data_IF_703412125130
#
_entry.id   IF_703412125130
#
_cell.length_a   1.000
_cell.length_b   1.000
_cell.length_c   1.000
_cell.angle_alpha   90.00
_cell.angle_beta   90.00
_cell.angle_gamma   90.00
#
_symmetry.space_group_name_H-M   'P 1'
#
loop_
_entity.id
_entity.type
_entity.pdbx_description
1 polymer ?
#
# COMPACT_ATOMS: atom_id res chain seq x y z
N UNK A 1 -10.64 -1.62 58.38
CA UNK A 1 -9.12 -1.83 58.59
C UNK A 1 -8.83 -3.10 58.96
N UNK A 2 -7.79 -4.28 57.98
CA UNK A 2 -7.84 -5.36 58.59
C UNK A 2 -6.59 -5.44 59.51
N UNK A 3 -6.62 -6.43 60.91
CA UNK A 3 -5.55 -6.38 61.94
C UNK A 3 -4.04 -6.91 61.01
N UNK A 4 -2.96 -6.14 60.93
CA UNK A 4 -1.72 -6.38 60.34
C UNK A 4 -0.82 -7.67 61.47
N UNK A 5 -1.05 -7.55 62.04
CA UNK A 5 -0.56 -8.20 63.81
C UNK A 5 -1.37 -7.97 65.02
N UNK A 6 -0.60 -8.86 65.63
CA UNK A 6 -0.95 -7.93 67.54
C UNK A 6 0.89 -8.29 68.04
N UNK A 7 0.81 -7.42 68.92
CA UNK A 7 1.53 -6.41 69.75
C UNK A 7 1.53 -7.35 71.25
N UNK A 8 1.73 -8.07 72.14
CA UNK A 8 1.63 -8.25 73.87
C UNK A 8 2.87 -7.94 74.33
N UNK A 9 2.09 -6.92 75.51
CA UNK A 9 3.59 -6.72 76.21
C UNK A 9 3.34 -7.11 78.10
N UNK A 10 3.90 -7.85 78.71
CA UNK A 10 3.43 -8.07 80.12
C UNK A 10 4.45 -7.75 80.67
N UNK A 11 4.20 -8.17 82.28
CA UNK A 11 5.37 -7.21 83.51
C UNK A 11 5.09 -8.26 84.13
N UNK A 12 5.16 -9.96 83.52
CA UNK A 12 5.73 -11.14 84.74
C UNK A 12 7.71 -11.46 85.30
N UNK A 13 8.02 -10.46 84.97
CA UNK A 13 9.08 -10.20 85.75
C UNK A 13 9.41 -9.67 86.56
N UNK A 14 8.92 -8.31 86.45
CA UNK A 14 8.89 -7.23 87.67
C UNK A 14 7.74 -7.20 88.42
N UNK A 15 7.05 -7.72 88.20
CA UNK A 15 4.92 -7.94 88.55
C UNK A 15 4.65 -6.11 88.61
N UNK A 16 5.39 -5.11 88.24
CA UNK A 16 4.64 -3.80 88.51
C UNK A 16 3.53 -3.78 87.75
N UNK A 17 2.61 -2.65 87.99
CA UNK A 17 1.45 -2.35 87.33
C UNK A 17 1.82 -1.48 85.65
N UNK A 18 1.52 -2.09 84.43
CA UNK A 18 1.57 -1.28 83.41
C UNK A 18 0.96 0.19 83.16
N UNK A 19 1.85 0.61 83.36
CA UNK A 19 1.85 2.41 83.14
C UNK A 19 0.97 3.27 81.78
N UNK A 20 0.60 4.25 82.33
CA UNK A 20 -0.05 4.77 81.15
C UNK A 20 0.88 5.49 80.09
N UNK A 21 1.59 5.66 80.21
CA UNK A 21 3.29 5.67 78.97
C UNK A 21 3.50 4.46 78.43
N UNK A 22 3.26 3.47 78.98
CA UNK A 22 3.76 2.24 78.67
C UNK A 22 2.97 1.50 77.70
N UNK A 23 1.70 1.95 78.02
CA UNK A 23 0.50 1.75 77.00
C UNK A 23 0.48 2.74 75.64
N UNK A 24 0.93 3.70 75.89
CA UNK A 24 1.18 5.04 74.67
C UNK A 24 2.13 4.61 73.82
N UNK A 25 3.36 4.72 74.64
CA UNK A 25 4.26 3.71 73.75
C UNK A 25 4.48 2.35 72.62
N UNK A 26 3.45 1.37 73.35
CA UNK A 26 3.77 0.51 72.70
C UNK A 26 2.26 0.81 71.78
N UNK A 27 1.58 1.62 71.72
CA UNK A 27 0.46 2.10 70.70
C UNK A 27 1.47 2.76 69.24
N UNK A 28 2.09 3.86 69.99
CA UNK A 28 2.81 4.17 69.04
C UNK A 28 3.85 2.98 68.01
N UNK A 29 4.15 2.61 68.87
CA UNK A 29 5.20 1.50 68.02
C UNK A 29 4.66 0.60 67.60
N UNK A 30 3.31 -0.14 67.77
CA UNK A 30 2.60 -0.60 66.73
C UNK A 30 1.86 0.05 66.02
N UNK A 31 1.00 1.15 65.62
CA UNK A 31 1.27 1.64 64.94
C UNK A 31 2.87 2.41 63.77
N UNK A 32 3.82 2.41 64.41
CA UNK A 32 4.74 2.82 63.44
C UNK A 32 5.02 1.28 62.30
N UNK A 33 5.29 -0.07 63.54
CA UNK A 33 5.05 -0.83 62.90
C UNK A 33 4.30 -1.72 61.64
N UNK A 34 3.24 -1.16 62.14
CA UNK A 34 2.25 -1.28 61.01
C UNK A 34 2.29 -0.39 59.39
N UNK A 35 2.62 0.49 60.01
CA UNK A 35 2.76 1.19 58.77
C UNK A 35 4.46 1.65 57.65
N UNK A 36 5.16 0.80 58.53
CA UNK A 36 6.35 -0.02 58.06
C UNK A 36 6.18 -1.16 57.03
N UNK A 37 5.30 -2.04 57.66
CA UNK A 37 4.74 -3.29 57.30
C UNK A 37 3.84 -2.77 55.66
N UNK A 38 3.16 -2.17 56.05
CA UNK A 38 2.40 -1.72 55.02
C UNK A 38 2.84 -1.19 53.75
N UNK A 39 3.56 -0.33 53.66
CA UNK A 39 4.63 0.28 52.88
C UNK A 39 5.61 -0.91 52.57
N UNK A 40 6.05 -1.66 53.67
CA UNK A 40 7.21 -2.48 52.83
C UNK A 40 6.34 -3.23 51.44
N UNK A 41 4.72 -3.87 51.76
CA UNK A 41 3.77 -5.00 51.42
C UNK A 41 3.90 -4.05 50.03
N UNK A 42 3.70 -2.41 49.81
CA UNK A 42 3.24 -1.80 48.28
C UNK A 42 4.43 -1.59 47.87
N UNK A 43 5.59 -1.75 48.29
CA UNK A 43 7.28 -1.66 47.13
C UNK A 43 6.66 -3.06 46.91
N UNK A 44 6.59 -4.37 47.41
CA UNK A 44 6.74 -5.33 46.81
C UNK A 44 5.82 -5.79 45.85
N UNK A 45 4.59 -5.05 45.76
CA UNK A 45 3.62 -5.35 44.81
C UNK A 45 4.20 -4.26 43.62
N UNK A 46 4.62 -3.50 44.21
CA UNK A 46 5.01 -2.42 43.05
C UNK A 46 5.65 -3.45 42.32
N UNK A 47 7.10 -3.92 43.08
CA UNK A 47 8.03 -4.57 42.18
C UNK A 47 7.74 -5.86 41.26
N UNK A 48 6.74 -6.74 41.70
CA UNK A 48 6.20 -7.47 41.08
C UNK A 48 5.24 -7.27 39.90
N UNK A 49 4.65 -6.16 39.59
CA UNK A 49 4.09 -5.25 38.78
C UNK A 49 5.01 -5.29 37.50
N UNK A 50 5.96 -4.50 37.95
CA UNK A 50 7.15 -4.28 37.22
C UNK A 50 7.49 -5.20 36.80
N UNK A 51 7.65 -6.43 37.43
CA UNK A 51 8.64 -7.30 36.82
C UNK A 51 7.89 -8.00 35.43
N UNK A 52 6.51 -8.30 36.23
CA UNK A 52 5.55 -9.41 35.21
C UNK A 52 5.39 -8.31 34.05
N UNK A 53 5.36 -7.20 34.10
CA UNK A 53 5.15 -6.21 32.65
C UNK A 53 6.67 -5.81 32.31
N UNK A 54 7.58 -6.29 32.36
CA UNK A 54 9.08 -6.51 31.44
C UNK A 54 8.86 -7.51 31.05
N UNK A 55 8.45 -8.54 31.44
CA UNK A 55 8.15 -10.21 31.15
C UNK A 55 8.02 -10.10 30.20
N UNK A 56 6.04 -9.74 30.10
CA UNK A 56 5.09 -9.58 29.08
C UNK A 56 5.34 -8.79 27.75
N UNK A 57 5.87 -7.71 28.30
CA UNK A 57 6.57 -6.86 27.29
C UNK A 57 7.58 -7.31 26.20
N UNK A 58 7.98 -8.07 26.58
CA UNK A 58 9.04 -8.68 25.18
C UNK A 58 8.51 -9.57 24.47
N UNK A 59 7.65 -10.23 24.72
CA UNK A 59 6.50 -10.92 23.92
C UNK A 59 6.35 -10.01 22.40
N UNK A 60 6.17 -11.08 21.57
CA UNK A 60 6.08 -10.37 19.94
C UNK A 60 4.67 -10.66 19.48
N UNK A 61 4.14 -11.22 20.45
CA UNK A 61 2.58 -11.97 20.13
C UNK A 61 1.55 -12.30 21.14
N UNK A 62 0.15 -12.23 20.67
CA UNK A 62 -1.00 -12.81 21.85
C UNK A 62 -0.60 -14.38 22.39
N UNK A 63 -0.23 -15.16 21.50
CA UNK A 63 0.21 -16.17 22.01
C UNK A 63 1.33 -16.42 23.22
N UNK A 64 2.53 -15.49 22.51
CA UNK A 64 3.64 -15.47 23.45
C UNK A 64 3.41 -14.50 24.67
N UNK A 65 2.35 -13.97 24.95
CA UNK A 65 2.09 -13.43 25.44
C UNK A 65 1.26 -13.76 27.18
N UNK A 66 0.41 -14.97 26.70
CA UNK A 66 -0.28 -15.89 27.33
C UNK A 66 0.71 -17.08 27.93
N UNK A 67 1.37 -17.34 27.14
CA UNK A 67 2.68 -18.52 27.96
C UNK A 67 3.59 -17.87 28.54
N UNK A 68 4.28 -16.61 28.27
CA UNK A 68 4.85 -16.06 29.25
C UNK A 68 4.11 -15.48 30.52
N UNK A 69 2.54 -15.61 30.40
CA UNK A 69 1.61 -15.24 31.82
C UNK A 69 1.72 -15.93 32.74
N UNK A 70 1.54 -17.54 32.28
CA UNK A 70 1.56 -18.92 32.69
C UNK A 70 2.96 -18.93 33.08
N UNK A 71 3.96 -19.16 32.89
CA UNK A 71 5.12 -19.32 33.50
C UNK A 71 5.65 -18.34 34.33
N UNK A 72 5.29 -17.15 34.47
CA UNK A 72 5.87 -16.11 35.01
C UNK A 72 4.86 -16.40 36.72
N UNK A 73 3.37 -16.88 36.44
CA UNK A 73 2.14 -17.01 37.39
C UNK A 73 2.82 -18.49 38.00
N UNK A 74 2.84 -19.18 37.61
CA UNK A 74 3.47 -21.02 38.01
C UNK A 74 5.06 -20.25 39.41
N UNK A 75 6.01 -19.54 38.30
CA UNK A 75 7.20 -19.50 39.19
C UNK A 75 7.39 -18.59 40.29
N UNK A 76 6.33 -17.01 39.66
CA UNK A 76 6.54 -16.09 40.37
C UNK A 76 5.37 -15.83 41.59
N UNK A 77 4.22 -16.45 41.45
CA UNK A 77 3.19 -16.17 42.29
C UNK A 77 2.58 -16.94 43.37
N UNK A 78 3.39 -18.08 42.90
CA UNK A 78 2.87 -19.33 44.19
C UNK A 78 1.68 -19.44 44.01
N UNK A 79 0.95 -19.71 42.62
CA UNK A 79 -0.04 -20.64 41.97
C UNK A 79 0.19 -22.00 41.35
N UNK A 80 -0.24 -22.85 41.49
CA UNK A 80 -0.35 -24.15 40.92
C UNK A 80 -1.08 -24.46 39.62
N UNK A 81 -1.66 -23.74 39.18
CA UNK A 81 -2.08 -23.65 37.91
C UNK A 81 -2.76 -22.70 37.42
N UNK A 82 -2.55 -22.19 35.90
CA UNK A 82 -2.84 -20.89 35.65
C UNK A 82 -3.33 -21.58 34.12
N UNK A 83 -4.53 -20.77 33.79
CA UNK A 83 -4.90 -20.88 32.08
C UNK A 83 -5.26 -19.90 31.78
N UNK A 84 -5.03 -19.11 30.60
CA UNK A 84 -5.35 -17.85 29.97
C UNK A 84 -6.64 -18.46 28.62
N UNK A 85 -7.55 -17.72 28.64
CA UNK A 85 -8.60 -17.76 27.34
C UNK A 85 -8.78 -16.46 26.84
N UNK A 86 -8.57 -16.41 25.61
CA UNK A 86 -9.26 -15.66 24.69
C UNK A 86 -10.63 -15.36 24.51
N UNK A 87 -11.58 -14.39 24.48
CA UNK A 87 -12.85 -14.19 23.73
C UNK A 87 -13.13 -13.28 22.97
N UNK A 88 -14.27 -13.22 22.48
CA UNK A 88 -14.68 -12.41 21.29
C UNK A 88 -15.55 -10.80 22.49
N UNK A 89 -15.58 -10.20 21.45
CA UNK A 89 -16.53 -9.06 22.03
C UNK A 89 -17.68 -8.94 22.64
N UNK A 90 -18.18 -9.79 22.11
CA UNK A 90 -19.90 -10.14 22.84
C UNK A 90 -19.61 -10.84 24.49
N UNK A 91 -18.50 -11.35 24.35
CA UNK A 91 -17.88 -12.80 25.77
C UNK A 91 -18.64 -13.56 25.55
N UNK A 92 -19.02 -14.44 23.93
CA UNK A 92 -19.66 -15.79 23.68
C UNK A 92 -19.34 -16.95 24.30
N UNK A 93 -17.83 -17.26 23.86
CA UNK A 93 -16.83 -18.64 24.12
C UNK A 93 -15.54 -18.20 24.76
N UNK A 94 -14.55 -18.69 24.92
CA UNK A 94 -13.33 -19.29 25.54
C UNK A 94 -12.57 -19.90 24.55
N UNK A 95 -11.75 -19.23 24.40
CA UNK A 95 -10.94 -20.48 23.78
C UNK A 95 -9.41 -20.74 24.14
N UNK A 96 -8.78 -21.34 24.66
CA UNK A 96 -7.59 -21.64 25.11
C UNK A 96 -6.43 -21.36 24.59
N UNK A 97 -5.71 -20.69 25.21
CA UNK A 97 -4.45 -20.43 24.43
C UNK A 97 -2.95 -21.49 24.62
N UNK A 98 -2.42 -21.01 25.95
CA UNK A 98 -1.76 -21.45 26.92
C UNK A 98 -2.04 -21.34 28.59
N UNK A 99 -1.93 -22.91 28.87
CA UNK A 99 -2.41 -23.06 30.08
C UNK A 99 -1.41 -24.17 31.32
N UNK A 100 -1.89 -24.90 31.84
CA UNK A 100 -1.22 -26.35 33.04
C UNK A 100 -2.13 -27.35 32.80
N UNK A 101 -1.16 -28.33 32.98
CA UNK A 101 -1.90 -29.81 32.83
C UNK A 101 -1.87 -29.89 34.65
N UNK A 102 -2.70 -31.31 34.66
CA UNK A 102 -2.97 -31.94 36.45
C UNK A 102 -1.56 -32.02 37.06
N UNK A 103 -0.74 -31.74 36.03
CA UNK A 103 0.90 -31.90 37.08
C UNK A 103 1.76 -30.91 37.12
N UNK A 104 0.99 -29.71 36.34
CA UNK A 104 1.86 -28.31 36.48
C UNK A 104 2.28 -28.17 35.56
N UNK A 105 2.79 -28.57 34.24
CA UNK A 105 3.55 -28.18 33.15
C UNK A 105 2.67 -27.31 32.45
N UNK A 106 3.20 -26.20 31.65
CA UNK A 106 2.95 -25.88 30.95
C UNK A 106 2.52 -26.25 29.66
N UNK A 107 1.32 -26.24 28.59
CA UNK A 107 0.47 -26.85 27.54
C UNK A 107 0.10 -25.82 27.26
N UNK A 108 0.05 -25.94 25.59
CA UNK A 108 -0.75 -25.37 24.50
C UNK A 108 -2.26 -25.84 25.00
N UNK A 109 -2.71 -25.19 25.24
CA UNK A 109 -4.45 -25.63 25.37
C UNK A 109 -5.38 -24.81 24.28
N UNK A 110 -5.09 -24.54 23.04
CA UNK A 110 -5.45 -23.79 22.26
C UNK A 110 -6.32 -24.95 21.14
N UNK A 111 -6.64 -26.01 21.46
CA UNK A 111 -7.63 -27.07 21.03
C UNK A 111 -9.09 -26.91 22.09
N UNK A 112 -8.73 -26.00 22.89
CA UNK A 112 -10.01 -25.71 24.05
C UNK A 112 -10.68 -25.03 23.67
N UNK A 113 -11.99 -25.44 23.13
CA UNK A 113 -12.77 -24.28 22.72
C UNK A 113 -14.34 -24.44 23.79
N UNK A 114 -14.85 -23.70 24.30
CA UNK A 114 -16.08 -23.85 24.85
C UNK A 114 -16.70 -22.85 24.59
N UNK A 115 -18.30 -22.62 24.46
CA UNK A 115 -19.50 -21.47 24.48
C UNK A 115 -19.18 -21.37 26.23
N UNK A 116 -19.48 -20.14 26.49
CA UNK A 116 -19.61 -19.70 27.99
C UNK A 116 -20.63 -20.52 28.66
N UNK A 117 -19.95 -22.04 29.49
CA UNK A 117 -20.86 -22.53 30.07
C UNK A 117 -21.19 -21.52 31.56
N UNK A 118 -22.37 -21.70 31.92
CA UNK A 118 -22.89 -20.84 33.17
C UNK A 118 -22.71 -21.82 34.43
N UNK A 119 -21.13 -21.43 34.71
CA UNK A 119 -20.33 -21.37 36.48
C UNK A 119 -20.77 -20.38 36.85
N UNK A 120 -20.53 -20.58 38.40
CA UNK A 120 -20.99 -19.36 39.37
C UNK A 120 -19.98 -18.88 39.15
N UNK A 121 -19.14 -19.53 39.12
CA UNK A 121 -17.49 -18.57 39.04
C UNK A 121 -17.30 -17.37 37.42
N UNK A 122 -17.65 -18.49 36.80
CA UNK A 122 -17.56 -17.20 35.15
C UNK A 122 -18.53 -16.25 34.99
N UNK A 123 -19.88 -16.47 35.83
CA UNK A 123 -20.87 -15.39 36.01
C UNK A 123 -20.62 -13.96 36.69
N UNK A 124 -19.73 -14.73 37.79
CA UNK A 124 -19.04 -13.75 38.47
C UNK A 124 -17.99 -12.97 38.50
N UNK A 125 -16.62 -13.33 37.54
CA UNK A 125 -16.29 -13.30 36.48
C UNK A 125 -17.00 -12.14 35.82
N UNK A 126 -18.01 -12.30 35.08
CA UNK A 126 -18.46 -11.53 33.73
C UNK A 126 -19.36 -10.12 34.69
N UNK A 127 -19.72 -10.39 35.57
CA UNK A 127 -20.34 -9.40 36.47
C UNK A 127 -19.61 -8.47 37.06
N UNK A 128 -18.55 -8.72 36.99
CA UNK A 128 -17.38 -7.77 37.40
C UNK A 128 -15.91 -7.84 36.94
N UNK A 129 -16.03 -7.56 36.18
CA UNK A 129 -14.93 -7.30 35.26
C UNK A 129 -13.67 -6.66 35.69
N UNK A 130 -12.48 -7.09 35.50
CA UNK A 130 -10.93 -7.01 35.74
C UNK A 130 -11.38 -7.27 37.55
N UNK A 131 -12.33 -7.69 38.32
CA UNK A 131 -12.22 -8.06 39.87
C UNK A 131 -12.33 -9.82 39.50
N UNK A 132 -11.04 -10.39 40.46
CA UNK A 132 -10.81 -11.46 40.55
C UNK A 132 -12.13 -12.17 41.64
N UNK A 133 -12.79 -13.04 41.06
CA UNK A 133 -13.58 -14.09 41.42
C UNK A 133 -13.09 -15.02 41.99
N UNK A 134 -13.40 -15.91 43.55
CA UNK A 134 -12.88 -16.47 44.49
C UNK A 134 -13.80 -17.42 44.99
N UNK A 135 -13.49 -18.91 45.05
CA UNK A 135 -14.53 -20.39 45.37
C UNK A 135 -13.77 -20.86 45.91
N UNK A 136 -14.14 -21.38 47.05
CA UNK A 136 -13.00 -22.14 48.27
C UNK A 136 -13.74 -23.72 48.31
N UNK A 137 -12.99 -24.33 48.29
CA UNK A 137 -13.48 -25.78 48.49
C UNK A 137 -14.76 -26.30 47.66
N UNK A 138 -14.53 -26.02 46.34
CA UNK A 138 -15.20 -26.16 44.80
C UNK A 138 -14.51 -27.42 43.79
N UNK A 139 -15.25 -27.98 43.59
CA UNK A 139 -14.68 -28.99 42.58
C UNK A 139 -13.60 -27.96 41.58
N UNK A 140 -12.41 -28.49 40.90
CA UNK A 140 -11.74 -28.28 40.43
C UNK A 140 -11.76 -28.64 39.12
N UNK A 141 -11.73 -27.95 37.61
CA UNK A 141 -11.52 -29.35 36.25
C UNK A 141 -10.47 -28.88 35.65
N UNK A 142 -9.89 -30.05 34.95
CA UNK A 142 -9.50 -29.85 33.77
C UNK A 142 -10.44 -30.39 32.85
N UNK A 143 -10.57 -30.01 30.93
CA UNK A 143 -11.01 -30.77 30.14
C UNK A 143 -12.18 -31.12 30.73
N UNK A 144 -13.20 -30.82 31.39
CA UNK A 144 -14.40 -30.69 31.78
C UNK A 144 -14.51 -31.52 32.82
N UNK A 145 -13.79 -32.58 33.30
CA UNK A 145 -13.36 -33.31 34.26
C UNK A 145 -13.28 -32.71 35.80
N UNK A 146 -13.47 -33.47 36.50
CA UNK A 146 -13.36 -32.93 37.62
C UNK A 146 -12.03 -34.16 38.28
N UNK A 147 -11.03 -32.88 38.76
CA UNK A 147 -9.72 -33.62 38.90
C UNK A 147 -9.30 -33.21 39.97
N UNK A 148 -10.12 -32.75 41.20
CA UNK A 148 -9.72 -32.31 42.62
C UNK A 148 -10.59 -30.98 43.05
N UNK A 149 -10.45 -31.05 44.77
CA UNK A 149 -11.02 -30.07 45.32
C UNK A 149 -10.47 -29.08 45.69
N UNK A 150 -10.23 -28.07 45.71
CA UNK A 150 -9.51 -26.42 46.11
C UNK A 150 -10.26 -25.22 45.60
N UNK A 151 -9.34 -23.93 46.05
CA UNK A 151 -9.86 -22.67 45.87
C UNK A 151 -9.61 -22.62 44.47
N UNK A 152 -10.89 -21.95 43.85
CA UNK A 152 -10.54 -21.53 42.35
C UNK A 152 -10.76 -20.27 42.21
N UNK A 153 -9.45 -19.52 41.29
CA UNK A 153 -9.79 -18.14 40.85
C UNK A 153 -10.01 -17.55 39.16
N UNK A 154 -10.87 -16.85 39.32
CA UNK A 154 -11.35 -16.63 37.35
C UNK A 154 -11.51 -14.72 37.57
N UNK A 155 -11.20 -14.23 36.56
CA UNK A 155 -11.37 -13.02 36.09
C UNK A 155 -11.72 -13.05 34.67
N UNK A 156 -12.51 -11.75 34.57
CA UNK A 156 -12.69 -11.47 32.93
C UNK A 156 -11.61 -10.45 32.88
N UNK A 157 -10.92 -10.30 32.01
CA UNK A 157 -9.89 -8.84 31.38
C UNK A 157 -11.07 -8.23 30.67
N UNK A 158 -10.78 -6.49 30.36
CA UNK A 158 -11.45 -5.83 29.53
C UNK A 158 -10.29 -4.82 29.27
N UNK A 159 -10.71 -4.20 27.72
CA UNK A 159 -9.81 -3.07 27.33
C UNK A 159 -10.02 -2.28 28.72
N UNK A 160 -9.34 -0.53 28.08
CA UNK A 160 -10.37 0.50 28.71
C UNK A 160 -10.74 1.17 28.58
N UNK A 161 -11.84 0.32 27.19
CA UNK A 161 -13.43 0.62 27.02
C UNK A 161 -14.04 -0.19 27.38
N UNK A 162 -13.66 -1.33 28.46
CA UNK A 162 -14.78 -2.12 28.81
C UNK A 162 -15.08 -3.03 27.75
N UNK A 163 -14.52 -3.35 26.84
CA UNK A 163 -14.38 -4.71 26.05
C UNK A 163 -13.68 -6.09 26.47
N UNK A 164 -14.56 -6.98 26.69
CA UNK A 164 -13.60 -8.41 26.45
C UNK A 164 -12.32 -8.77 26.09
N UNK A 165 -11.39 -9.41 26.51
CA UNK A 165 -10.18 -9.67 26.15
C UNK A 165 -10.04 -11.16 26.19
N UNK A 166 -10.06 -11.18 27.75
CA UNK A 166 -9.46 -12.80 28.22
C UNK A 166 -10.28 -13.22 29.33
N UNK A 167 -10.39 -14.35 29.33
CA UNK A 167 -10.51 -14.96 31.01
C UNK A 167 -8.66 -16.04 31.65
N UNK A 168 -8.75 -15.24 32.83
CA UNK A 168 -7.81 -15.95 33.78
C UNK A 168 -8.19 -16.96 34.65
N UNK A 169 -8.13 -18.10 34.70
CA UNK A 169 -8.31 -18.87 35.74
C UNK A 169 -7.62 -19.57 36.47
N UNK A 170 -7.39 -19.86 37.51
CA UNK A 170 -6.39 -20.04 38.28
C UNK A 170 -6.85 -20.89 39.85
N UNK A 171 -5.98 -22.12 40.11
CA UNK A 171 -6.16 -22.75 40.97
C UNK A 171 -5.25 -23.40 41.70
N UNK A 172 -5.46 -24.21 42.54
CA UNK A 172 -4.50 -24.73 44.38
C UNK A 172 -4.10 -26.43 43.90
N UNK A 173 -4.43 -27.06 42.64
CA UNK A 173 -4.94 -28.51 42.80
C UNK A 173 -3.78 -28.71 43.02
N UNK A 174 -2.32 -28.40 43.05
CA UNK A 174 -1.13 -29.89 43.74
C UNK A 174 -0.97 -29.50 44.82
N UNK A 175 -0.52 -28.10 45.29
CA UNK A 175 -0.25 -27.96 46.71
C UNK A 175 -1.31 -27.64 47.96
N UNK A 176 -2.61 -27.56 47.63
CA UNK A 176 -3.65 -27.21 48.34
C UNK A 176 -3.38 -25.56 49.34
N UNK A 177 -2.79 -25.26 48.82
CA UNK A 177 -2.43 -24.33 49.88
C UNK A 177 -3.67 -23.35 50.31
N UNK A 178 -3.47 -22.66 51.09
CA UNK A 178 -4.88 -21.76 51.36
C UNK A 178 -5.05 -20.25 50.78
N UNK A 179 -5.76 -20.11 50.35
CA UNK A 179 -5.47 -19.00 49.76
C UNK A 179 -6.25 -17.52 50.77
N UNK A 180 -4.48 -17.28 50.93
CA UNK A 180 -4.32 -16.00 51.32
C UNK A 180 -4.92 -14.47 50.99
N UNK A 181 -5.02 -13.77 52.07
CA UNK A 181 -5.58 -12.25 51.42
C UNK A 181 -4.30 -11.43 50.72
N UNK A 182 -3.24 -11.97 50.75
CA UNK A 182 -1.98 -11.61 49.62
C UNK A 182 -2.19 -12.72 48.54
N UNK A 183 -2.63 -13.63 48.34
CA UNK A 183 -2.49 -14.22 47.03
C UNK A 183 -3.35 -13.20 46.34
N UNK A 184 -4.50 -13.43 46.53
CA UNK A 184 -5.39 -12.88 46.20
C UNK A 184 -5.27 -11.27 45.52
N UNK A 185 -4.59 -10.30 46.61
CA UNK A 185 -3.87 -9.19 46.03
C UNK A 185 -3.04 -9.45 44.33
N UNK A 186 -2.41 -10.45 44.39
CA UNK A 186 -1.21 -10.73 44.03
C UNK A 186 -1.93 -10.72 42.94
N UNK A 187 -2.68 -11.96 42.52
CA UNK A 187 -3.72 -12.60 41.20
C UNK A 187 -4.40 -11.39 40.48
N UNK A 188 -4.92 -10.34 41.48
CA UNK A 188 -5.47 -8.94 41.03
C UNK A 188 -4.48 -8.20 40.24
N UNK A 189 -3.02 -8.09 40.93
CA UNK A 189 -2.13 -7.07 40.12
C UNK A 189 -1.89 -7.79 38.85
N UNK A 190 -1.53 -8.90 39.04
CA UNK A 190 -1.30 -9.65 37.67
C UNK A 190 -2.10 -9.86 36.41
N UNK A 191 -3.36 -10.09 37.15
CA UNK A 191 -4.28 -10.17 36.12
C UNK A 191 -4.35 -8.46 35.43
N UNK A 192 -4.33 -7.85 36.30
CA UNK A 192 -4.69 -5.74 35.60
C UNK A 192 -3.35 -5.94 34.81
N UNK A 193 -2.45 -6.31 34.82
CA UNK A 193 -0.83 -6.06 34.11
C UNK A 193 -0.73 -6.89 32.67
N UNK A 194 -1.60 -8.03 32.75
CA UNK A 194 -1.98 -9.24 32.05
C UNK A 194 -2.65 -8.51 30.61
N UNK A 195 -4.29 -7.75 31.14
CA UNK A 195 -4.87 -7.40 30.21
C UNK A 195 -4.42 -6.39 29.46
N UNK A 196 -3.43 -4.94 30.33
CA UNK A 196 -2.73 -4.35 29.29
C UNK A 196 -1.72 -4.73 28.60
N UNK A 197 -1.05 -5.88 28.92
CA UNK A 197 -0.13 -6.43 27.70
C UNK A 197 -1.13 -6.57 26.84
N UNK A 198 -2.24 -7.30 27.38
CA UNK A 198 -2.50 -8.14 25.88
C UNK A 198 -3.45 -7.30 25.10
N UNK A 199 -3.87 -5.85 25.80
CA UNK A 199 -4.78 -5.25 24.92
C UNK A 199 -3.52 -4.78 24.03
N UNK A 200 -2.51 -4.12 24.34
CA UNK A 200 -1.52 -3.76 23.30
C UNK A 200 -0.68 -4.41 22.15
N UNK A 201 -0.81 -5.70 22.68
CA UNK A 201 -0.34 -6.63 21.72
C UNK A 201 -1.47 -7.22 21.15
N UNK A 202 -2.35 -7.40 21.00
CA UNK A 202 -3.55 -7.17 20.33
C UNK A 202 -3.97 -6.11 18.91
N UNK A 203 -3.51 -5.02 19.30
CA UNK A 203 -3.77 -3.82 18.61
C UNK A 203 -3.05 -3.36 17.66
N UNK A 204 -1.38 -4.47 18.49
CA UNK A 204 -0.49 -4.22 17.39
C UNK A 204 -0.60 -4.99 16.29
N UNK A 205 -0.64 -6.31 16.41
CA UNK A 205 -1.03 -7.65 15.48
C UNK A 205 -1.76 -6.52 14.46
N UNK A 206 -3.57 -6.22 14.77
CA UNK A 206 -4.30 -5.98 14.07
C UNK A 206 -3.55 -5.01 13.49
N UNK A 207 -2.89 -3.76 13.66
CA UNK A 207 -2.12 -2.20 12.84
C UNK A 207 -0.92 -3.04 11.85
N UNK A 208 -0.45 -4.57 12.35
CA UNK A 208 0.50 -4.80 11.29
C UNK A 208 0.10 -5.59 10.31
N UNK A 209 -0.95 -6.57 10.62
CA UNK A 209 -2.02 -7.23 9.26
C UNK A 209 -2.89 -6.08 8.78
N UNK A 210 -3.44 -4.79 9.31
CA UNK A 210 -3.88 -3.49 7.98
C UNK A 210 -2.99 -2.89 7.25
N UNK A 211 -1.96 -2.91 7.90
CA UNK A 211 -0.40 -2.20 7.16
C UNK A 211 0.16 -3.07 5.83
N UNK A 212 -0.04 -4.37 6.33
CA UNK A 212 0.54 -5.41 5.58
C UNK A 212 -0.35 -5.43 4.07
N UNK A 213 -1.76 -5.79 4.19
CA UNK A 213 -3.09 -5.27 3.15
C UNK A 213 -2.97 -3.80 2.56
N UNK A 214 -2.73 -3.11 3.30
CA UNK A 214 -2.68 -1.92 2.71
C UNK A 214 -1.17 -1.58 1.32
N UNK A 215 -0.24 -2.30 2.21
CA UNK A 215 0.56 -2.21 1.04
C UNK A 215 0.61 -2.95 0.01
N UNK A 216 -0.05 -3.86 -0.05
CA UNK A 216 -0.31 -4.92 -1.30
C UNK A 216 -1.30 -4.12 -1.89
N UNK A 217 -2.32 -3.23 -1.76
CA UNK A 217 -3.27 -2.91 -2.32
C UNK A 217 -2.74 -1.66 -2.96
N UNK A 218 -2.05 -1.11 -2.39
CA UNK A 218 -1.28 0.14 -2.89
C UNK A 218 -0.46 0.04 -3.96
N UNK A 219 0.05 -0.71 -3.99
CA UNK A 219 1.21 -1.90 -5.02
C UNK A 219 0.52 -1.84 -6.15
N UNK A 220 -0.84 -2.95 -5.43
CA UNK A 220 -1.58 -3.42 -6.80
C UNK A 220 -2.37 -1.56 -7.76
N UNK A 221 -2.52 -0.32 -7.12
CA UNK A 221 -3.32 0.07 -7.32
C UNK A 221 -1.98 1.50 -8.21
N UNK A 222 -0.74 1.38 -7.98
CA UNK A 222 0.13 2.03 -8.50
C UNK A 222 0.82 1.61 -9.81
N UNK A 223 0.46 -0.03 -10.24
CA UNK A 223 0.78 -0.46 -11.23
C UNK A 223 -0.51 -0.71 -12.40
N UNK A 224 -1.77 -0.24 -11.41
CA UNK A 224 -2.45 0.02 -12.64
C UNK A 224 -3.20 1.06 -12.89
N UNK A 225 -2.49 2.34 -12.12
CA UNK A 225 -2.25 3.90 -12.72
C UNK A 225 -1.73 3.86 -13.50
N UNK A 226 -0.39 3.13 -13.69
CA UNK A 226 1.02 3.66 -14.14
C UNK A 226 0.33 2.57 -15.52
N UNK A 227 -0.34 1.86 -16.07
CA UNK A 227 -0.69 1.28 -17.06
C UNK A 227 -1.70 2.10 -17.93
N UNK A 228 -2.47 2.39 -17.05
CA UNK A 228 -3.90 3.55 -17.35
C UNK A 228 -3.14 4.86 -17.67
N UNK A 229 -2.20 5.33 -17.54
CA UNK A 229 -1.04 6.47 -18.12
C UNK A 229 -0.71 6.01 -19.05
N UNK A 230 0.16 4.91 -19.19
CA UNK A 230 1.07 4.61 -20.35
C UNK A 230 -0.22 4.49 -21.64
N UNK A 231 -1.00 3.73 -21.66
CA UNK A 231 -2.16 3.49 -22.27
C UNK A 231 -2.55 5.04 -23.25
N UNK A 232 -3.39 6.15 -21.85
CA UNK A 232 -3.27 7.11 -21.81
C UNK A 232 -2.40 8.14 -23.05
N UNK A 233 -1.13 8.00 -22.41
CA UNK A 233 -0.02 9.00 -23.37
C UNK A 233 -0.36 8.34 -24.80
N UNK A 234 -0.25 6.95 -25.33
CA UNK A 234 -0.02 6.52 -26.46
C UNK A 234 -1.14 7.02 -26.94
N UNK A 235 -2.62 7.10 -26.86
CA UNK A 235 -4.05 7.62 -26.75
C UNK A 235 -3.73 8.65 -27.26
N UNK A 236 -3.21 9.54 -26.18
CA UNK A 236 -2.88 11.19 -26.81
C UNK A 236 -1.73 11.92 -27.51
N UNK A 237 -1.37 10.83 -28.39
CA UNK A 237 -0.26 11.04 -29.15
C UNK A 237 -0.85 10.49 -30.62
N UNK A 238 -1.93 9.95 -30.73
CA UNK A 238 -2.53 10.01 -31.99
C UNK A 238 -3.23 11.12 -32.30
N UNK A 239 -4.29 11.32 -33.76
CA UNK A 239 -5.05 11.80 -34.03
C UNK A 239 -6.21 10.39 -34.06
N UNK A 240 -7.46 11.25 -33.51
CA UNK A 240 -8.56 10.26 -33.10
C UNK A 240 -9.33 9.95 -34.44
N UNK A 241 -9.05 10.80 -35.48
CA UNK A 241 -9.45 10.32 -36.81
C UNK A 241 -8.52 9.35 -37.94
N UNK A 242 -7.32 10.18 -38.01
CA UNK A 242 -6.42 8.89 -39.32
C UNK A 242 -5.66 7.76 -38.11
N UNK A 243 -5.45 7.52 -36.69
CA UNK A 243 -4.71 7.19 -35.90
C UNK A 243 -3.25 7.48 -36.77
N UNK A 244 -3.01 8.48 -37.21
CA UNK A 244 -1.52 8.68 -37.41
C UNK A 244 -0.79 9.64 -35.88
N UNK A 245 0.30 9.81 -35.73
CA UNK A 245 0.55 10.65 -34.90
C UNK A 245 -0.02 12.01 -34.72
N UNK A 246 -0.20 12.96 -33.89
CA UNK A 246 -1.01 14.09 -33.85
C UNK A 246 0.58 14.98 -33.50
N UNK A 247 0.46 16.30 -33.11
CA UNK A 247 1.19 17.43 -33.21
C UNK A 247 1.73 17.39 -31.88
N UNK A 248 0.94 16.75 -30.57
CA UNK A 248 2.12 16.21 -29.60
C UNK A 248 2.91 15.23 -29.97
N UNK A 249 2.47 14.09 -30.69
CA UNK A 249 3.40 12.99 -30.76
C UNK A 249 4.89 13.60 -31.79
N UNK A 250 4.66 14.85 -32.56
CA UNK A 250 5.78 15.42 -33.25
C UNK A 250 6.89 16.13 -32.36
N UNK A 251 6.19 16.60 -31.31
CA UNK A 251 7.07 17.41 -30.58
C UNK A 251 7.74 16.80 -29.52
N UNK A 252 7.05 15.55 -29.13
CA UNK A 252 8.17 14.04 -28.16
C UNK A 252 9.19 13.52 -29.27
N UNK A 253 8.83 13.55 -30.35
CA UNK A 253 10.22 12.94 -31.30
C UNK A 253 11.14 14.00 -31.16
N UNK A 254 10.69 15.45 -31.59
CA UNK A 254 11.86 16.31 -31.97
C UNK A 254 12.30 16.49 -30.37
N UNK A 255 11.77 16.26 -29.23
CA UNK A 255 12.57 16.41 -27.92
C UNK A 255 13.52 15.33 -27.98
N UNK A 256 13.10 14.00 -28.15
CA UNK A 256 13.63 13.01 -28.38
C UNK A 256 14.86 13.05 -29.13
N UNK A 257 14.70 13.70 -30.05
CA UNK A 257 15.88 13.76 -31.47
C UNK A 257 16.91 14.74 -30.44
N UNK A 258 16.53 15.99 -29.82
CA UNK A 258 17.48 16.95 -29.54
C UNK A 258 18.29 16.38 -28.12
N UNK A 259 17.44 15.34 -26.72
CA UNK A 259 17.92 14.88 -25.95
C UNK A 259 18.79 13.62 -26.23
N UNK A 260 19.98 13.85 -25.47
CA UNK A 260 21.31 12.71 -26.01
C UNK A 260 20.77 10.91 -25.75
N UNK A 261 19.85 10.75 -25.92
CA UNK A 261 19.22 9.25 -25.71
C UNK A 261 19.54 8.31 -27.26
N UNK A 262 19.64 9.11 -27.85
CA UNK A 262 19.88 8.26 -29.15
C UNK A 262 21.71 8.03 -29.26
N UNK A 263 22.28 6.70 -28.77
CA UNK A 263 22.95 6.04 -29.09
C UNK A 263 23.16 5.87 -30.57
N UNK A 264 24.28 6.97 -31.26
CA UNK A 264 24.70 7.04 -32.75
C UNK A 264 25.35 5.71 -32.66
N UNK A 265 25.34 5.06 -33.73
CA UNK A 265 26.39 3.85 -33.45
C UNK A 265 28.08 4.36 -33.78
N UNK A 266 28.11 5.79 -34.27
CA UNK A 266 29.17 6.34 -34.36
C UNK A 266 29.39 7.77 -34.05
N UNK A 267 30.05 8.30 -32.99
CA UNK A 267 29.80 9.77 -32.51
C UNK A 267 30.18 10.72 -33.59
N UNK A 268 29.56 11.94 -34.18
CA UNK A 268 30.11 12.97 -34.95
C UNK A 268 29.77 12.18 -36.66
N UNK A 269 28.88 11.24 -36.76
CA UNK A 269 28.17 11.15 -37.82
C UNK A 269 27.06 12.54 -38.07
N UNK A 270 27.19 12.32 -39.42
CA UNK A 270 25.79 13.36 -40.05
C UNK A 270 24.64 12.64 -40.27
N UNK A 271 23.59 12.72 -39.71
CA UNK A 271 22.26 11.94 -40.46
C UNK A 271 21.37 13.22 -41.23
N UNK A 272 20.81 12.58 -42.28
CA UNK A 272 19.92 12.91 -43.32
C UNK A 272 18.87 12.25 -43.14
N UNK A 273 17.98 13.70 -42.70
CA UNK A 273 16.34 14.12 -42.21
C UNK A 273 15.84 14.71 -43.66
N UNK A 274 14.82 13.56 -43.42
CA UNK A 274 13.65 13.75 -45.17
C UNK A 274 12.27 14.87 -44.10
N UNK A 275 11.88 15.42 -44.98
CA UNK A 275 10.72 16.13 -44.46
C UNK A 275 9.83 16.25 -45.68
N UNK A 276 8.47 15.37 -45.54
CA UNK A 276 7.56 14.90 -46.30
C UNK A 276 6.46 15.71 -46.06
N UNK A 277 5.87 17.52 -46.62
CA UNK A 277 3.89 17.57 -45.58
C UNK A 277 3.56 17.54 -47.12
N UNK A 278 2.43 17.24 -46.75
CA UNK A 278 0.95 16.55 -47.92
C UNK A 278 0.31 17.11 -47.55
N UNK A 279 -0.52 18.04 -48.10
CA UNK A 279 -2.02 18.75 -48.16
C UNK A 279 -3.11 18.31 -49.43
N UNK A 280 -4.01 17.66 -48.81
CA UNK A 280 -5.02 16.61 -49.73
C UNK A 280 -5.94 18.26 -50.56
N UNK A 281 -5.93 17.83 -52.00
CA UNK A 281 -6.28 18.97 -52.96
C UNK A 281 -7.85 19.20 -53.01
N UNK A 282 -7.88 20.60 -52.93
CA UNK A 282 -9.57 21.13 -53.13
C UNK A 282 -10.41 20.64 -52.03
N UNK A 283 -10.17 20.06 -50.52
CA UNK A 283 -10.35 19.42 -49.56
C UNK A 283 -11.53 19.95 -48.93
N UNK A 284 -11.73 21.40 -48.99
CA UNK A 284 -12.49 22.39 -48.38
C UNK A 284 -13.80 22.27 -49.33
N UNK A 285 -13.11 22.32 -51.05
CA UNK A 285 -14.70 21.67 -51.93
C UNK A 285 -14.98 20.73 -51.80
N UNK A 286 -14.39 19.09 -51.69
CA UNK A 286 -14.91 18.30 -51.06
C UNK A 286 -15.93 18.00 -49.59
N UNK A 287 -15.66 18.64 -48.98
CA UNK A 287 -16.35 18.77 -47.62
C UNK A 287 -17.56 19.69 -47.75
N UNK A 288 -17.51 20.80 -48.93
CA UNK A 288 -18.68 21.58 -49.21
C UNK A 288 -20.16 20.49 -50.06
N UNK A 289 -19.40 19.52 -50.68
CA UNK A 289 -20.19 18.91 -51.81
C UNK A 289 -20.25 17.36 -51.27
N UNK A 290 -19.67 16.43 -50.71
CA UNK A 290 -20.06 15.64 -49.62
C UNK A 290 -20.35 16.01 -48.16
N UNK A 291 -19.89 17.03 -47.69
CA UNK A 291 -20.43 16.22 -45.93
C UNK A 291 -19.16 16.25 -45.13
N UNK A 292 -19.27 16.84 -44.27
CA UNK A 292 -17.83 16.47 -43.29
C UNK A 292 -17.57 15.28 -43.09
N UNK A 293 -19.09 14.09 -43.05
CA UNK A 293 -18.80 12.52 -42.84
C UNK A 293 -18.31 11.72 -43.93
N UNK A 294 -18.86 12.66 -44.86
CA UNK A 294 -17.72 11.70 -45.91
C UNK A 294 -16.13 12.47 -46.27
N UNK A 295 -16.05 13.65 -45.95
CA UNK A 295 -14.57 14.27 -45.31
C UNK A 295 -14.17 13.58 -44.38
N UNK A 296 -14.63 13.27 -43.50
CA UNK A 296 -13.91 12.44 -42.31
C UNK A 296 -13.36 10.42 -42.82
N UNK A 297 -14.55 10.46 -43.38
CA UNK A 297 -14.71 9.01 -44.31
C UNK A 297 -12.90 8.98 -45.88
N UNK A 298 -12.73 9.96 -45.86
CA UNK A 298 -11.83 10.09 -46.76
C UNK A 298 -10.29 10.38 -45.96
N UNK A 299 -10.58 11.22 -45.04
CA UNK A 299 -9.24 11.09 -44.11
C UNK A 299 -8.66 9.83 -43.75
N UNK A 300 -9.73 9.35 -43.39
CA UNK A 300 -9.77 7.72 -42.66
C UNK A 300 -8.76 6.99 -43.56
N UNK A 301 -9.21 6.97 -44.99
CA UNK A 301 -8.44 5.81 -45.93
C UNK A 301 -7.41 6.95 -46.20
N UNK A 302 -7.07 7.80 -46.46
CA UNK A 302 -5.74 8.52 -46.75
C UNK A 302 -5.05 8.42 -45.09
N UNK A 303 -5.52 8.69 -44.29
CA UNK A 303 -4.41 7.76 -43.01
C UNK A 303 -4.09 6.49 -42.83
N UNK A 304 -4.87 5.63 -43.63
CA UNK A 304 -4.68 4.66 -43.48
C UNK A 304 -3.15 3.89 -44.55
N UNK A 305 -3.63 4.90 -45.94
CA UNK A 305 -3.07 4.84 -46.71
C UNK A 305 -1.37 5.27 -46.01
N UNK A 306 -1.67 6.37 -45.79
CA UNK A 306 -0.21 6.80 -44.84
C UNK A 306 0.58 5.95 -44.21
N UNK A 307 -0.02 5.51 -43.40
CA UNK A 307 0.43 4.37 -42.30
C UNK A 307 1.42 3.39 -42.80
N UNK A 308 0.13 2.73 -44.07
CA UNK A 308 1.09 1.58 -44.61
C UNK A 308 2.62 2.04 -45.28
N UNK A 309 2.58 3.39 -45.37
CA UNK A 309 3.73 4.10 -45.80
C UNK A 309 5.12 4.13 -44.77
N UNK A 310 4.56 3.78 -43.24
CA UNK A 310 5.90 4.05 -42.60
C UNK A 310 6.53 2.45 -42.92
N UNK A 311 7.75 2.52 -43.01
CA UNK A 311 8.62 1.45 -43.33
C UNK A 311 10.02 1.61 -42.26
N UNK A 312 10.43 2.17 -41.78
CA UNK A 312 11.16 2.37 -40.31
C UNK A 312 10.74 2.49 -39.43
N UNK A 313 11.54 2.37 -38.29
CA UNK A 313 10.88 2.44 -37.02
C UNK A 313 11.31 3.52 -36.50
N UNK A 314 12.23 4.15 -37.11
CA UNK A 314 12.55 5.85 -36.95
C UNK A 314 11.32 7.15 -37.85
N UNK A 315 10.58 6.13 -38.68
CA UNK A 315 9.37 7.30 -39.52
C UNK A 315 8.30 7.75 -38.66
N UNK A 316 8.59 9.01 -38.88
CA UNK A 316 6.87 9.10 -37.77
C UNK A 316 6.04 10.09 -39.06
N UNK A 317 4.91 9.38 -39.04
CA UNK A 317 3.58 9.63 -40.14
C UNK A 317 2.58 10.73 -38.63
N UNK A 318 2.66 12.06 -39.00
CA UNK A 318 1.43 13.63 -38.25
C UNK A 318 0.66 13.60 -39.27
N UNK A 319 -0.43 13.64 -38.74
CA UNK A 319 -1.47 14.76 -38.90
C UNK A 319 -1.50 15.64 -38.09
N UNK A 320 -0.81 16.95 -38.82
CA UNK A 320 -1.32 18.49 -38.00
C UNK A 320 -2.15 19.40 -38.25
N UNK A 321 -2.84 19.22 -38.88
CA UNK A 321 -4.45 19.86 -39.02
C UNK A 321 -5.14 19.70 -40.18
N UNK A 322 -6.46 19.54 -40.16
CA UNK A 322 -7.41 19.80 -41.29
C UNK A 322 -7.08 18.39 -42.25
N UNK A 323 -6.56 19.04 -43.25
CA UNK A 323 -6.17 18.22 -44.27
C UNK A 323 -4.99 17.92 -44.77
N UNK A 324 -3.78 18.52 -43.65
CA UNK A 324 -2.24 18.22 -43.68
C UNK A 324 -1.71 17.58 -43.01
N UNK A 325 -1.10 16.79 -43.72
CA UNK A 325 0.11 15.29 -43.38
C UNK A 325 1.47 15.67 -43.09
N UNK A 326 2.16 15.20 -42.30
CA UNK A 326 3.75 15.33 -42.70
C UNK A 326 4.20 13.96 -42.41
N UNK A 327 5.53 13.22 -42.56
CA UNK A 327 6.43 12.11 -42.51
C UNK A 327 7.38 12.79 -41.98
N UNK A 328 8.29 12.74 -41.33
CA UNK A 328 9.22 12.55 -40.47
C UNK A 328 10.07 11.62 -40.54
N UNK A 329 11.81 11.33 -41.97
CA UNK A 329 12.69 10.28 -41.77
C UNK A 329 13.55 10.48 -40.90
N UNK A 330 14.26 9.78 -40.48
CA UNK A 330 15.46 9.65 -39.50
C UNK A 330 16.07 9.02 -40.50
N UNK A 331 17.66 9.27 -40.84
CA UNK A 331 18.55 8.38 -41.74
C UNK A 331 18.12 7.93 -42.78
N UNK A 332 17.90 8.99 -44.17
CA UNK A 332 17.44 8.99 -45.08
C UNK A 332 18.49 9.37 -46.34
N UNK A 333 17.97 9.54 -47.35
CA UNK A 333 18.65 10.01 -48.39
C UNK A 333 17.43 11.07 -49.10
N UNK A 334 17.91 12.13 -50.08
CA UNK A 334 17.08 13.23 -51.19
C UNK A 334 16.39 12.06 -51.99
N UNK A 335 17.30 10.94 -52.28
CA UNK A 335 16.59 10.37 -53.52
C UNK A 335 15.01 9.49 -52.70
N UNK A 336 15.56 8.57 -51.77
CA UNK A 336 14.57 7.79 -50.66
C UNK A 336 13.68 9.11 -50.99
N UNK A 337 13.74 10.18 -50.11
CA UNK A 337 12.69 10.83 -49.38
C UNK A 337 11.85 11.54 -51.02
N UNK A 338 12.76 11.77 -51.89
CA UNK A 338 11.76 12.24 -53.27
C UNK A 338 10.81 10.52 -53.88
N UNK A 339 11.03 9.47 -53.72
CA UNK A 339 10.68 8.19 -53.98
C UNK A 339 9.37 7.55 -53.06
N UNK A 340 9.66 8.14 -51.90
CA UNK A 340 8.36 8.28 -50.72
C UNK A 340 7.43 9.40 -50.97
N UNK A 341 7.92 10.43 -51.35
CA UNK A 341 6.90 11.14 -51.48
C UNK A 341 5.86 11.04 -52.85
N UNK A 342 6.85 10.73 -53.94
CA UNK A 342 5.92 10.39 -55.27
C UNK A 342 4.86 9.19 -54.93
N UNK A 343 5.59 7.68 -53.94
CA UNK A 343 4.56 6.98 -53.75
C UNK A 343 3.20 7.31 -52.82
N UNK A 344 3.78 8.32 -52.26
CA UNK A 344 2.65 8.63 -51.24
C UNK A 344 1.94 9.31 -52.40
N UNK A 345 1.86 9.96 -53.09
CA UNK A 345 0.52 10.95 -53.84
C UNK A 345 0.14 9.67 -55.16
N UNK A 346 0.88 9.34 -55.19
CA UNK A 346 0.31 7.97 -56.12
C UNK A 346 -0.63 7.01 -55.36
N UNK A 347 -0.51 6.45 -54.26
CA UNK A 347 -1.37 5.96 -53.98
C UNK A 347 -2.48 6.36 -53.32
N UNK A 348 -2.54 7.90 -52.99
CA UNK A 348 -3.68 8.52 -52.49
C UNK A 348 -4.89 8.73 -53.95
N UNK A 349 -4.12 9.03 -54.97
CA UNK A 349 -4.71 9.15 -56.02
C UNK A 349 -5.32 7.53 -56.55
N UNK A 350 -4.50 6.55 -56.94
CA UNK A 350 -4.74 5.51 -56.96
C UNK A 350 -5.94 5.03 -56.19
N UNK A 351 -5.94 5.36 -54.77
CA UNK A 351 -7.46 5.20 -53.53
C UNK A 351 -8.54 5.60 -54.62
N UNK A 352 -8.49 6.43 -55.73
CA UNK A 352 -9.88 6.69 -56.44
C UNK A 352 -11.27 7.16 -55.44
N UNK A 353 -10.95 8.03 -54.50
CA UNK A 353 -12.22 8.51 -53.94
C UNK A 353 -12.63 9.82 -54.82
N UNK A 354 -13.77 9.61 -55.05
CA UNK A 354 -14.42 10.51 -55.79
C UNK A 354 -14.59 12.11 -55.91
N UNK A 355 -14.47 12.78 -56.91
CA UNK A 355 -13.94 14.20 -55.45
C UNK A 355 -14.49 15.02 -57.66
N UNK A 356 -16.04 15.24 -57.58
CA UNK A 356 -16.18 15.76 -58.88
C UNK A 356 -16.17 16.88 -58.90
N UNK A 357 -16.05 17.90 -58.24
CA UNK A 357 -16.04 19.34 -58.73
C UNK A 357 -14.34 19.72 -58.22
N UNK A 358 -13.33 18.80 -58.38
CA UNK A 358 -12.03 18.82 -58.47
C UNK A 358 -11.39 19.75 -59.57
N UNK A 359 -10.87 20.31 -59.32
CA UNK A 359 -10.20 21.32 -60.95
C UNK A 359 -8.98 20.04 -61.77
N UNK A 360 -8.35 19.46 -60.43
CA UNK A 360 -7.08 19.02 -60.62
C UNK A 360 -7.41 17.40 -61.25
N UNK A 361 -8.37 16.63 -60.83
CA UNK A 361 -8.64 14.99 -61.29
C UNK A 361 -9.80 14.88 -60.74
N UNK A 362 -10.79 13.72 -61.12
CA UNK A 362 -12.16 13.35 -60.77
C UNK A 362 -11.82 12.92 -59.65
N UNK A 363 -10.73 12.18 -59.41
CA UNK A 363 -10.07 11.82 -57.88
C UNK A 363 -9.64 12.64 -56.91
N UNK A 364 -9.61 12.72 -55.61
CA UNK A 364 -9.26 13.40 -54.12
C UNK A 364 -7.55 12.95 -54.52
N UNK A 365 -6.96 14.31 -54.43
CA UNK A 365 -5.42 14.26 -54.80
C UNK A 365 -4.62 14.66 -53.70
N UNK A 366 -3.04 15.14 -53.94
CA UNK A 366 -2.27 15.80 -52.93
C UNK A 366 -1.26 16.40 -53.51
N UNK A 367 -1.34 17.22 -53.05
CA UNK A 367 0.06 17.77 -52.93
C UNK A 367 1.13 17.94 -52.18
N UNK A 368 2.76 17.33 -52.49
CA UNK A 368 3.43 16.99 -52.00
C UNK A 368 4.49 18.13 -51.80
N UNK A 369 5.07 18.62 -50.82
CA UNK A 369 6.27 19.18 -50.89
C UNK A 369 7.43 18.37 -49.78
N UNK A 370 8.86 18.22 -50.16
CA UNK A 370 9.75 18.08 -49.63
C UNK A 370 11.02 18.21 -49.56
N UNK A 371 12.17 17.95 -48.11
CA UNK A 371 12.85 18.87 -48.60
C UNK A 371 13.89 17.84 -47.55
N UNK A 372 15.41 17.68 -47.03
CA UNK A 372 16.24 16.67 -46.84
C UNK A 372 17.28 17.57 -46.40
N UNK A 373 18.05 17.72 -45.04
CA UNK A 373 18.64 18.11 -44.53
C UNK A 373 19.44 17.42 -43.96
N UNK A 374 20.68 17.65 -43.69
CA UNK A 374 22.06 16.89 -43.18
C UNK A 374 22.42 17.95 -41.92
N UNK A 375 22.26 17.48 -41.02
CA UNK A 375 22.77 17.54 -39.45
C UNK A 375 23.37 16.54 -38.59
N UNK A 376 23.67 17.27 -37.23
CA UNK A 376 23.75 16.11 -36.08
C UNK A 376 22.68 15.79 -35.76
N UNK A 377 22.66 14.79 -35.11
CA UNK A 377 21.55 14.45 -33.95
C UNK A 377 20.91 15.43 -33.41
N UNK A 378 21.90 15.67 -32.22
CA UNK A 378 21.25 16.91 -31.46
C UNK A 378 21.20 18.68 -32.03
N UNK A 379 21.66 18.51 -33.14
CA UNK A 379 21.71 19.89 -33.54
C UNK A 379 20.52 20.20 -35.39
N UNK A 380 19.46 19.23 -34.95
CA UNK A 380 18.65 19.43 -36.24
C UNK A 380 17.99 20.70 -36.01
N UNK A 381 18.03 21.31 -37.00
CA UNK A 381 17.15 22.88 -36.83
C UNK A 381 15.59 22.89 -37.55
N UNK A 382 14.64 22.19 -36.94
CA UNK A 382 13.51 21.30 -37.46
C UNK A 382 12.59 22.76 -38.33
N UNK A 383 12.71 23.77 -38.06
CA UNK A 383 11.94 25.10 -38.44
C UNK A 383 12.36 25.34 -39.99
N UNK A 384 13.72 25.39 -39.35
CA UNK A 384 14.19 25.42 -40.94
C UNK A 384 13.90 24.32 -42.08
N UNK A 385 13.76 23.08 -41.92
CA UNK A 385 13.20 21.98 -42.88
C UNK A 385 12.08 22.09 -43.02
N UNK A 386 11.16 22.64 -42.11
CA UNK A 386 10.01 22.69 -42.05
C UNK A 386 9.40 23.80 -43.35
N UNK A 387 10.13 25.22 -42.82
CA UNK A 387 10.13 26.02 -44.40
C UNK A 387 10.73 25.29 -45.77
N UNK A 388 11.49 24.99 -45.42
CA UNK A 388 11.81 24.58 -46.89
C UNK A 388 11.30 23.31 -47.84
N UNK A 389 10.16 22.45 -46.72
CA UNK A 389 9.44 21.32 -47.20
C UNK A 389 7.54 22.15 -47.69
N UNK A 390 7.46 23.30 -46.59
CA UNK A 390 6.30 23.87 -46.70
C UNK A 390 6.45 25.15 -48.30
N UNK A 391 8.09 25.99 -48.68
CA UNK A 391 7.59 26.51 -49.59
C UNK A 391 7.99 25.25 -51.15
N UNK A 392 8.12 23.74 -51.09
CA UNK A 392 8.08 23.51 -51.63
C UNK A 392 6.57 22.68 -52.17
N UNK A 393 5.83 22.51 -51.00
CA UNK A 393 4.64 22.40 -50.92
C UNK A 393 3.57 23.57 -52.20
N UNK A 394 3.62 25.11 -51.10
CA UNK A 394 3.39 25.64 -51.63
C UNK A 394 3.57 26.07 -53.54
N UNK A 395 4.63 25.34 -53.61
CA UNK A 395 4.97 25.30 -55.20
C UNK A 395 4.52 24.72 -55.76
N UNK A 396 3.82 23.04 -55.62
CA UNK A 396 3.23 22.09 -56.14
C UNK A 396 1.91 22.00 -56.17
N UNK A 397 0.86 23.11 -54.97
CA UNK A 397 -0.61 23.46 -54.95
C UNK A 397 -0.31 24.75 -56.38
N UNK A 398 0.71 25.70 -56.61
CA UNK A 398 0.69 26.88 -57.84
C UNK A 398 1.20 26.20 -58.85
N UNK A 399 1.89 25.25 -59.22
CA UNK A 399 2.12 24.62 -60.58
C UNK A 399 0.84 23.19 -61.05
N UNK A 400 -0.08 23.28 -60.43
CA UNK A 400 -1.41 23.17 -60.40
C UNK A 400 -1.70 21.26 -59.79
N UNK A 401 -1.17 21.41 -58.37
CA UNK A 401 -1.47 20.44 -57.93
C UNK A 401 -1.11 19.04 -57.73
N UNK A 402 -1.34 18.13 -57.57
CA UNK A 402 -1.03 16.42 -58.21
C UNK A 402 0.25 16.37 -57.89
N UNK A 403 1.31 16.62 -57.48
CA UNK A 403 2.39 16.43 -57.89
C UNK A 403 3.69 16.68 -56.49
N UNK A 404 4.52 16.46 -56.85
CA UNK A 404 5.79 16.07 -55.75
C UNK A 404 6.68 17.33 -56.26
N UNK A 405 7.15 18.54 -55.33
CA UNK A 405 7.98 19.07 -55.55
C UNK A 405 9.23 19.03 -54.70
N UNK A 406 10.38 19.20 -54.98
CA UNK A 406 11.45 19.62 -54.14
C UNK A 406 11.88 20.47 -53.32
N UNK A 407 12.26 20.99 -52.53
CA UNK A 407 12.87 22.61 -51.97
C UNK A 407 14.19 23.04 -52.98
N UNK A 408 14.95 22.11 -53.37
CA UNK A 408 16.22 22.13 -54.35
C UNK A 408 15.81 22.16 -55.82
N UNK A 409 14.85 22.24 -56.45
CA UNK A 409 14.54 22.07 -57.90
C UNK A 409 14.53 23.73 -58.13
N UNK A 410 14.29 24.41 -57.64
CA UNK A 410 14.56 25.83 -58.08
C UNK A 410 15.65 26.73 -57.71
N UNK A 411 16.72 25.90 -57.01
CA UNK A 411 18.23 26.70 -56.45
C UNK A 411 19.24 26.23 -57.39
N UNK A 412 19.60 26.89 -58.36
CA UNK A 412 20.69 27.37 -58.62
C UNK A 412 21.31 28.82 -58.02
N UNK A 413 21.32 28.19 -56.77
CA UNK A 413 22.14 28.92 -55.92
C UNK A 413 23.40 27.91 -55.71
N UNK A 414 24.60 28.03 -56.48
CA UNK A 414 25.84 27.35 -55.71
C UNK A 414 25.90 26.96 -54.37
N UNK A 415 26.55 25.91 -54.24
CA UNK A 415 26.64 25.83 -52.42
C UNK A 415 28.38 26.23 -51.99
N UNK A 416 28.30 27.40 -51.55
CA UNK A 416 29.23 27.82 -51.31
C UNK A 416 28.82 27.73 -49.61
N UNK A 417 29.07 27.33 -48.68
CA UNK A 417 29.43 27.41 -46.96
C UNK A 417 30.68 25.59 -47.37
N UNK A 418 31.63 26.91 -46.84
CA UNK A 418 32.67 26.26 -46.27
C UNK A 418 32.65 25.61 -45.09
#
# INVERSE_FOLDING_TARGET
DKPVGWIAMDNYINRAPITGYQKQMLESFGSLLSQIYIRKRQEQNIRMLHSSMVELSRCDNVSAVCKSAVSFAIQHLGIDRLAVFLTDKECSYMQGTWGTDIQGNIVDESYYHSDLVERDIVAAARSRPNEVAFEESVPIYHDYNIVGVGWTAMTLLTSNTGVPIAFIAADNLLTRSSLTSQLREVIRIFASSLAEVLQRTMAQEELKELNERLEEEVKKRTLELQLANEQLDVISKLDPLTRLGNRRMLAQVLENLNSTHFEPSRPNEKVVFGLILLDLDHFGLYNSVYGHTEGDSALRSVGKILNDHILHENDTFCRIGGEEFMLLMVDTCDSETKQRADSIRRCIEEAQIPHSESSTSDYLTASVGFASLSASLDCLDFDLLYDMADKALYQAKDRGRNRVVSAFENSQIEATFY
#
